data_IF_809402800542
#
_entry.id   IF_809402800542
#
_cell.length_a   1.000
_cell.length_b   1.000
_cell.length_c   1.000
_cell.angle_alpha   90.00
_cell.angle_beta   90.00
_cell.angle_gamma   90.00
#
_symmetry.space_group_name_H-M   'P 1'
#
loop_
_entity.id
_entity.type
_entity.pdbx_description
1 polymer ?
#
# COMPACT_ATOMS: atom_id res chain seq x y z
N UNK A 1 3.91 -1.13 -8.28
CA UNK A 1 2.75 -1.68 -7.86
C UNK A 1 1.94 -0.29 -8.76
N UNK A 2 1.58 -0.46 -9.83
CA UNK A 2 0.60 0.18 -10.72
C UNK A 2 -0.43 -0.07 -11.50
N UNK A 3 -1.64 0.79 -11.85
CA UNK A 3 -2.43 0.25 -12.37
C UNK A 3 -3.41 -0.50 -11.86
N UNK A 4 -3.30 -0.89 -9.93
CA UNK A 4 -3.48 -1.61 -9.39
C UNK A 4 -4.87 -1.24 -8.70
N UNK A 5 -6.00 -1.96 -8.34
CA UNK A 5 -6.70 -1.58 -7.05
C UNK A 5 -6.35 -2.04 -6.12
N UNK A 6 -6.45 -0.93 -4.86
CA UNK A 6 -6.19 -1.28 -3.43
C UNK A 6 -6.78 -2.33 -2.91
N UNK A 7 -7.98 -2.80 -3.73
CA UNK A 7 -8.87 -4.36 -3.07
C UNK A 7 -8.54 -5.28 -3.94
N UNK A 8 -7.14 -5.29 -4.58
CA UNK A 8 -6.79 -6.39 -5.38
C UNK A 8 -5.30 -6.61 -5.23
N UNK A 9 -4.88 -5.96 -4.10
CA UNK A 9 -3.31 -6.09 -3.67
C UNK A 9 -3.96 -7.36 -2.21
N UNK A 10 -3.09 -8.38 -2.47
CA UNK A 10 -3.13 -9.68 -1.57
C UNK A 10 -1.95 -9.27 -0.55
N UNK A 11 -2.31 -8.09 0.60
CA UNK A 11 -1.37 -7.71 1.74
C UNK A 11 -1.13 -8.92 2.13
N UNK A 12 0.02 -8.98 3.13
CA UNK A 12 0.76 -9.75 4.30
C UNK A 12 -0.24 -9.75 5.29
N UNK A 13 -0.70 -10.87 5.84
CA UNK A 13 -1.60 -10.71 7.31
C UNK A 13 -0.96 -9.74 8.15
N UNK A 14 -1.74 -8.59 8.66
CA UNK A 14 -0.97 -7.93 9.60
C UNK A 14 -0.43 -6.61 8.98
N UNK A 15 -0.94 -6.90 7.78
CA UNK A 15 -0.14 -5.27 7.09
C UNK A 15 -1.57 -4.42 6.36
N UNK A 16 -1.11 -3.36 6.76
CA UNK A 16 -2.64 -2.14 6.21
C UNK A 16 -2.12 -1.10 5.53
N UNK A 17 -2.35 -0.59 4.62
CA UNK A 17 -2.36 0.58 3.89
C UNK A 17 -3.36 1.84 4.37
N UNK A 18 -2.01 2.86 5.00
CA UNK A 18 -3.22 3.93 6.18
C UNK A 18 -3.36 5.18 5.13
N UNK A 19 -2.54 5.54 4.10
CA UNK A 19 -2.69 6.35 3.46
C UNK A 19 -2.34 6.59 1.67
N UNK A 20 -2.70 7.06 0.62
CA UNK A 20 -1.84 7.21 -0.18
C UNK A 20 -1.55 9.05 -0.20
N UNK A 21 -0.08 8.99 -0.57
CA UNK A 21 0.21 10.78 -1.28
C UNK A 21 0.57 10.80 -2.49
N UNK A 22 -0.33 11.59 -2.77
CA UNK A 22 -0.20 11.55 -4.66
C UNK A 22 -0.47 13.47 -4.51
N UNK A 23 0.70 13.79 -5.70
CA UNK A 23 0.80 15.23 -5.81
C UNK A 23 0.82 16.12 -4.49
N UNK A 24 1.71 16.05 -3.77
CA UNK A 24 1.26 16.33 -2.27
C UNK A 24 0.09 16.29 -1.59
N UNK A 25 -0.84 15.45 -1.74
CA UNK A 25 -2.35 15.44 -1.14
C UNK A 25 -2.68 14.06 -0.80
N UNK A 26 -3.17 14.18 0.52
CA UNK A 26 -3.44 12.61 0.97
C UNK A 26 -4.60 12.23 0.44
N UNK A 27 -4.90 10.84 0.08
CA UNK A 27 -6.41 10.13 -0.25
C UNK A 27 -6.23 9.71 0.65
N UNK A 28 -7.84 9.04 0.68
CA UNK A 28 -8.38 8.25 1.21
C UNK A 28 -8.36 6.76 0.75
N UNK A 29 -7.82 5.41 1.27
CA UNK A 29 -7.09 4.63 0.42
C UNK A 29 -8.13 3.47 0.90
N UNK A 30 -9.38 4.35 -0.41
CA UNK A 30 -10.64 2.78 -0.35
C UNK A 30 -10.40 1.62 -1.67
N UNK A 31 -10.65 0.52 -1.45
CA UNK A 31 -10.82 -0.33 -2.47
C UNK A 31 -10.74 -0.25 -4.08
N UNK A 32 -11.68 0.44 -4.27
CA UNK A 32 -11.60 0.79 -5.70
C UNK A 32 -10.94 1.87 -6.28
N UNK A 33 -9.50 2.61 -5.21
CA UNK A 33 -8.57 3.65 -5.94
C UNK A 33 -7.31 2.64 -6.53
N UNK A 34 -7.19 3.28 -7.34
CA UNK A 34 -6.05 2.60 -8.59
C UNK A 34 -5.17 3.33 -7.74
N UNK A 35 -3.52 2.88 -8.00
CA UNK A 35 -2.48 3.18 -7.82
C UNK A 35 -1.75 3.96 -8.63
N UNK A 36 -1.10 4.39 -8.80
CA UNK A 36 -0.25 5.77 -10.02
C UNK A 36 0.79 5.35 -9.83
N UNK A 37 1.47 5.73 -10.76
CA UNK A 37 3.34 6.02 -10.69
C UNK A 37 3.41 7.35 -10.17
N UNK A 38 4.11 7.14 -9.03
CA UNK A 38 4.97 8.14 -8.23
C UNK A 38 3.69 8.54 -6.64
N UNK A 39 3.24 7.57 -6.59
CA UNK A 39 1.72 7.21 -5.28
C UNK A 39 3.17 6.73 -3.97
N UNK A 40 3.04 7.66 -3.07
CA UNK A 40 3.48 6.98 -1.59
C UNK A 40 2.98 6.62 -1.08
N UNK A 41 2.90 5.12 -0.48
CA UNK A 41 1.90 4.44 0.27
C UNK A 41 2.46 4.33 1.89
N UNK A 42 1.30 5.01 2.83
CA UNK A 42 1.86 4.82 3.93
C UNK A 42 0.98 3.23 4.56
N UNK A 43 2.18 2.70 5.21
CA UNK A 43 1.56 1.14 5.47
C UNK A 43 1.71 1.19 7.03
N UNK A 44 0.96 0.60 7.41
CA UNK A 44 1.04 0.43 9.17
C UNK A 44 1.35 -1.39 9.06
N UNK A 45 1.88 -1.80 9.81
CA UNK A 45 1.61 -3.49 9.83
C UNK A 45 1.93 -4.07 11.53
N UNK A 46 1.77 -5.43 12.12
CA UNK A 46 1.77 -5.23 13.02
C UNK A 46 3.15 -5.77 13.43
N UNK A 47 4.00 -5.46 14.37
CA UNK A 47 5.54 -5.58 15.16
C UNK A 47 5.79 -7.45 15.10
N UNK A 48 6.87 -7.42 14.43
CA UNK A 48 7.75 -8.73 14.08
C UNK A 48 6.67 -9.46 12.00
N UNK A 49 5.98 -8.48 11.67
CA UNK A 49 5.56 -8.75 10.54
C UNK A 49 6.43 -7.37 9.09
N UNK A 50 7.11 -6.45 10.14
CA UNK A 50 7.70 -5.41 8.95
C UNK A 50 8.53 -6.49 7.82
N UNK A 51 9.24 -7.63 8.42
CA UNK A 51 9.84 -8.23 6.56
C UNK A 51 8.62 -8.74 6.03
N UNK A 52 7.87 -8.97 5.97
CA UNK A 52 6.74 -9.84 5.61
C UNK A 52 5.91 -8.10 4.37
N UNK A 53 5.68 -7.43 5.02
CA UNK A 53 5.38 -5.91 4.31
C UNK A 53 6.65 -5.40 3.52
N UNK A 54 7.83 -5.12 3.85
CA UNK A 54 8.97 -4.92 2.99
C UNK A 54 9.11 -6.10 1.75
N UNK A 55 9.16 -7.19 2.16
CA UNK A 55 9.01 -8.47 1.01
C UNK A 55 8.17 -8.16 -0.32
N UNK A 56 7.01 -7.90 0.44
CA UNK A 56 5.91 -7.63 -0.50
C UNK A 56 5.97 -6.30 -1.09
N UNK A 57 6.35 -5.41 -0.55
CA UNK A 57 6.53 -4.21 -1.50
C UNK A 57 7.83 -3.99 -2.83
N UNK A 58 8.49 -4.90 -2.44
CA UNK A 58 10.01 -5.04 -2.61
C UNK A 58 10.31 -5.97 -3.89
N UNK A 59 8.99 -6.82 -3.69
CA UNK A 59 9.18 -7.84 -4.67
C UNK A 59 9.22 -8.25 -6.28
N UNK A 60 9.23 -6.03 -6.71
CA UNK A 60 8.82 -6.24 -8.06
C UNK A 60 9.99 -5.85 -8.44
#
# INVERSE_FOLDING_TARGET
YTDVQLQDLALPEGTLIVSIRRNGTYIVPLGDVKLEPGDELQVSCERGRLKDAKAFFQSN
#
